data_IF_258825015374
#
_entry.id   IF_258825015374
#
_cell.length_a   1.000
_cell.length_b   1.000
_cell.length_c   1.000
_cell.angle_alpha   90.00
_cell.angle_beta   90.00
_cell.angle_gamma   90.00
#
_symmetry.space_group_name_H-M   'P 1'
#
loop_
_entity.id
_entity.type
_entity.pdbx_description
1 polymer ?
#
# COMPACT_ATOMS: atom_id res chain seq x y z
N UNK A 1 -11.44 -5.43 -15.66
CA UNK A 1 -10.95 -4.42 -14.54
C UNK A 1 -11.34 -3.80 -13.59
N UNK A 2 -11.67 -4.69 -12.71
CA UNK A 2 -12.09 -3.88 -11.19
C UNK A 2 -11.09 -3.47 -10.31
N UNK A 3 -11.29 -2.14 -9.82
CA UNK A 3 -10.07 -1.58 -8.81
C UNK A 3 -11.17 -0.96 -7.92
N UNK A 4 -10.69 -1.46 -6.12
CA UNK A 4 -11.76 -1.22 -5.24
C UNK A 4 -10.94 -0.08 -4.93
N UNK A 5 -10.17 0.43 -4.49
CA UNK A 5 -9.73 1.39 -3.93
C UNK A 5 -8.22 1.93 -4.62
N UNK A 6 -7.42 2.94 -4.74
CA UNK A 6 -6.23 3.66 -5.06
C UNK A 6 -5.85 4.78 -4.24
N UNK A 7 -4.39 4.66 -4.23
CA UNK A 7 -3.75 6.02 -3.18
C UNK A 7 -2.09 6.16 -4.42
N UNK A 8 -2.39 7.29 -4.55
CA UNK A 8 -0.88 7.63 -4.82
C UNK A 8 0.68 8.04 -3.95
N UNK A 9 1.99 7.97 -4.32
CA UNK A 9 2.86 8.79 -3.23
C UNK A 9 3.87 9.29 -4.27
N UNK A 10 3.99 10.21 -3.91
CA UNK A 10 5.25 11.14 -4.74
C UNK A 10 6.11 11.06 -3.84
N UNK A 11 7.30 11.14 -3.98
CA UNK A 11 8.67 11.39 -3.41
C UNK A 11 9.73 12.28 -3.96
N UNK A 12 9.32 13.51 -4.15
CA UNK A 12 10.32 14.80 -5.12
C UNK A 12 11.33 14.38 -4.57
N UNK A 13 12.68 14.95 -5.50
CA UNK A 13 14.08 15.53 -5.06
C UNK A 13 13.81 16.51 -4.00
N UNK A 14 14.97 16.52 -3.33
CA UNK A 14 15.00 17.59 -2.14
C UNK A 14 13.94 17.20 -1.34
N UNK A 15 13.39 16.61 -0.74
CA UNK A 15 12.01 16.65 0.19
C UNK A 15 12.09 15.22 1.02
N UNK A 16 12.29 16.17 2.44
CA UNK A 16 12.62 15.05 4.00
C UNK A 16 11.46 14.03 3.89
N UNK A 17 10.05 14.20 3.00
CA UNK A 17 8.97 13.42 3.11
C UNK A 17 8.24 13.17 1.99
N UNK A 18 7.28 11.99 1.35
CA UNK A 18 6.66 11.59 0.55
C UNK A 18 5.56 12.62 0.64
N UNK A 19 4.87 12.87 -0.34
CA UNK A 19 3.33 13.37 -0.05
C UNK A 19 2.35 11.96 -1.00
N UNK A 20 1.19 11.99 -0.10
CA UNK A 20 0.50 10.98 -0.25
C UNK A 20 -1.21 11.92 -0.69
N UNK A 21 -1.59 11.17 -1.74
CA UNK A 21 -2.88 11.53 -2.48
C UNK A 21 -3.83 10.32 -2.43
N UNK A 22 -4.99 10.07 -1.88
CA UNK A 22 -5.95 9.30 -2.20
C UNK A 22 -6.10 9.59 -3.63
N UNK A 23 -5.67 8.89 -4.40
CA UNK A 23 -6.17 9.09 -5.94
C UNK A 23 -7.41 9.07 -6.39
N UNK A 24 -8.20 8.70 -6.09
CA UNK A 24 -9.55 8.59 -6.27
C UNK A 24 -10.48 7.82 -5.04
N UNK A 25 -11.29 8.83 -4.05
CA UNK A 25 -12.03 7.81 -3.49
C UNK A 25 -12.87 7.29 -4.64
N UNK A 26 -12.82 5.75 -4.93
CA UNK A 26 -14.48 5.31 -5.79
C UNK A 26 -15.24 5.30 -4.82
N UNK A 27 -15.62 6.10 -4.65
CA UNK A 27 -16.50 6.11 -3.52
C UNK A 27 -17.98 5.39 -4.11
N UNK A 28 -17.59 4.17 -3.29
CA UNK A 28 -18.66 2.98 -3.41
C UNK A 28 -18.26 1.46 -1.93
N UNK A 29 -19.46 1.04 -2.07
CA UNK A 29 -19.46 -0.17 -1.02
C UNK A 29 -17.69 -0.68 -1.10
N UNK A 30 -17.08 -0.94 -0.40
CA UNK A 30 -15.73 -1.96 -0.42
C UNK A 30 -14.34 -0.63 -0.45
N UNK A 31 -14.98 0.25 -0.57
CA UNK A 31 -13.40 1.80 -0.75
C UNK A 31 -12.94 1.49 1.09
N UNK A 32 -10.97 1.35 0.95
CA UNK A 32 -11.10 1.70 2.45
C UNK A 32 -11.25 3.12 2.92
N UNK A 33 -11.30 3.15 3.93
CA UNK A 33 -10.96 4.77 4.72
C UNK A 33 -9.57 5.28 4.11
N UNK A 34 -9.80 6.79 4.76
CA UNK A 34 -8.42 7.50 4.88
C UNK A 34 -7.53 7.11 5.97
N UNK A 35 -8.62 6.42 7.11
CA UNK A 35 -7.56 5.45 8.12
C UNK A 35 -6.64 4.16 7.90
N UNK A 36 -7.04 3.93 6.97
CA UNK A 36 -6.55 2.63 6.39
C UNK A 36 -5.03 3.21 5.82
N UNK A 37 -4.98 3.87 4.52
CA UNK A 37 -4.34 4.69 4.19
C UNK A 37 -3.16 5.75 4.76
N UNK A 38 -3.51 6.22 5.80
CA UNK A 38 -2.73 6.56 6.90
C UNK A 38 -2.25 5.66 7.56
N UNK A 39 -2.84 4.33 8.00
CA UNK A 39 -2.06 3.84 8.73
C UNK A 39 -0.87 3.02 8.06
N UNK A 40 -1.47 3.05 6.98
CA UNK A 40 -0.12 2.10 6.02
C UNK A 40 0.95 3.10 5.80
N UNK A 41 0.39 4.43 5.65
CA UNK A 41 2.21 5.12 4.67
C UNK A 41 2.27 5.67 5.73
N UNK A 42 1.65 5.72 7.11
CA UNK A 42 2.57 6.08 8.32
C UNK A 42 3.75 4.85 8.74
N UNK A 43 3.41 3.63 8.38
CA UNK A 43 4.04 2.65 8.46
C UNK A 43 5.63 2.47 7.52
N UNK A 44 4.70 2.82 6.20
CA UNK A 44 5.88 2.63 5.14
C UNK A 44 6.93 4.08 5.38
N UNK A 45 6.64 4.90 6.11
CA UNK A 45 7.10 6.50 5.72
C UNK A 45 7.73 7.81 6.80
N UNK A 46 6.75 7.12 7.72
CA UNK A 46 7.27 7.78 9.28
C UNK A 46 8.20 7.37 9.96
N UNK A 47 8.53 6.40 9.81
CA UNK A 47 9.88 5.28 10.68
C UNK A 47 11.18 5.90 9.80
N UNK A 48 12.18 6.71 10.21
CA UNK A 48 13.38 7.05 10.05
C UNK A 48 14.17 5.92 9.78
N UNK A 49 14.68 5.57 8.13
CA UNK A 49 15.37 5.10 7.48
C UNK A 49 16.57 4.76 8.06
N UNK A 50 16.91 4.68 9.60
CA UNK A 50 18.35 4.76 9.53
C UNK A 50 18.42 3.39 10.42
N UNK A 51 19.78 2.41 10.03
CA UNK A 51 19.53 0.83 10.46
C UNK A 51 19.64 0.89 12.18
N UNK A 52 19.09 -0.31 12.14
CA UNK A 52 19.13 -1.11 13.84
C UNK A 52 18.32 -0.36 14.71
N UNK A 53 17.06 0.09 14.59
CA UNK A 53 16.52 0.43 15.68
C UNK A 53 15.59 1.13 15.59
N UNK A 54 14.42 -0.01 15.08
CA UNK A 54 12.74 -0.03 15.00
C UNK A 54 12.19 -1.39 15.95
N UNK A 55 12.87 -1.62 17.33
CA UNK A 55 12.09 -3.13 17.91
C UNK A 55 10.61 -3.04 17.34
N UNK A 56 10.28 -3.82 18.51
CA UNK A 56 9.26 -4.64 19.07
C UNK A 56 8.10 -3.85 18.58
N UNK A 57 7.45 -2.27 18.20
CA UNK A 57 6.60 -1.68 17.84
C UNK A 57 6.80 -2.09 16.46
N UNK A 58 7.42 -2.28 15.34
CA UNK A 58 7.18 -2.32 13.95
C UNK A 58 6.96 -3.65 13.93
N UNK A 59 7.15 -4.95 14.30
CA UNK A 59 7.01 -5.89 14.30
C UNK A 59 5.32 -6.14 14.84
N UNK A 60 4.97 -5.73 15.94
CA UNK A 60 3.74 -5.68 15.86
C UNK A 60 2.90 -5.15 15.07
N UNK A 61 2.85 -3.65 14.20
CA UNK A 61 2.52 -2.80 13.18
C UNK A 61 2.70 -3.68 12.12
N UNK A 62 3.44 -4.40 11.70
CA UNK A 62 3.43 -5.46 10.39
C UNK A 62 3.07 -6.84 10.91
N UNK A 63 2.67 -7.26 12.00
CA UNK A 63 2.11 -8.38 11.92
C UNK A 63 0.77 -8.28 11.94
N UNK A 64 0.36 -6.81 12.13
CA UNK A 64 -1.15 -6.21 12.12
C UNK A 64 -1.22 -6.54 11.02
N UNK A 65 -0.59 -5.86 10.23
CA UNK A 65 -0.85 -5.78 8.70
C UNK A 65 -1.19 -7.29 7.89
N UNK A 66 -0.12 -7.95 8.66
CA UNK A 66 -0.16 -9.33 7.65
C UNK A 66 -1.27 -10.09 8.19
N UNK A 67 -1.88 -9.77 9.19
CA UNK A 67 -3.12 -10.47 9.82
C UNK A 67 -4.04 -9.69 8.56
N UNK A 68 -4.10 -8.62 7.81
CA UNK A 68 -4.83 -8.40 6.40
C UNK A 68 -4.23 -8.85 5.20
N UNK A 69 -3.15 -9.34 5.53
CA UNK A 69 -2.45 -10.05 3.84
C UNK A 69 -1.54 -8.89 3.30
N UNK A 70 -1.43 -8.05 4.33
CA UNK A 70 -0.06 -7.12 3.71
C UNK A 70 0.66 -7.27 4.60
N UNK A 71 1.76 -8.03 3.47
CA UNK A 71 3.07 -9.04 4.05
C UNK A 71 4.14 -8.02 4.47
N UNK A 72 4.95 -8.76 5.30
CA UNK A 72 6.55 -8.28 5.34
C UNK A 72 7.22 -7.81 4.48
N UNK A 73 7.36 -8.71 3.48
CA UNK A 73 8.11 -8.46 2.17
C UNK A 73 7.86 -7.30 1.25
N UNK A 74 6.01 -7.24 1.28
CA UNK A 74 5.31 -6.15 0.51
C UNK A 74 5.83 -5.01 1.20
N UNK A 75 5.70 -4.90 2.59
CA UNK A 75 6.19 -3.35 3.09
C UNK A 75 7.68 -3.30 2.79
N UNK A 76 8.68 -4.13 3.32
CA UNK A 76 10.13 -4.08 2.62
C UNK A 76 10.49 -3.52 1.34
N UNK A 77 9.77 -4.34 0.56
CA UNK A 77 9.91 -4.15 -1.06
C UNK A 77 9.56 -2.56 -1.60
N UNK A 78 8.41 -2.13 -0.87
CA UNK A 78 7.83 -0.87 -0.96
C UNK A 78 9.03 0.52 -0.20
N UNK A 79 9.47 0.30 0.44
CA UNK A 79 9.94 0.88 1.68
C UNK A 79 11.61 1.09 0.53
N UNK A 80 12.13 0.23 0.12
CA UNK A 80 13.06 0.06 -0.52
C UNK A 80 12.95 0.98 -2.07
N UNK A 81 12.18 0.66 -2.70
CA UNK A 81 11.67 1.33 -3.92
C UNK A 81 11.07 2.61 -3.79
N UNK A 82 10.46 2.78 -2.76
CA UNK A 82 9.50 4.40 -2.76
C UNK A 82 10.55 5.34 -1.98
N UNK A 83 11.38 5.49 -2.72
CA UNK A 83 12.80 6.63 -2.08
C UNK A 83 12.41 7.94 -2.98
N UNK A 84 13.19 8.85 -2.31
CA UNK A 84 13.71 10.18 -2.70
C UNK A 84 14.03 10.19 -4.13
N UNK A 85 12.93 11.07 -5.28
CA UNK A 85 12.93 10.90 -6.88
C UNK A 85 12.37 10.05 -7.36
N UNK A 86 11.40 9.25 -6.09
CA UNK A 86 10.34 8.15 -7.05
C UNK A 86 9.03 8.77 -6.86
N UNK A 87 7.79 7.65 -7.59
CA UNK A 87 6.49 7.50 -7.35
C UNK A 87 5.95 6.20 -7.18
N UNK A 88 4.92 6.28 -6.23
CA UNK A 88 4.22 4.82 -6.81
C UNK A 88 2.61 5.11 -6.64
N UNK A 89 1.96 4.14 -7.25
CA UNK A 89 1.02 3.83 -7.53
C UNK A 89 0.18 2.26 -6.34
N UNK A 90 -0.59 3.05 -5.41
CA UNK A 90 -1.14 1.74 -4.82
C UNK A 90 -2.28 1.48 -4.97
N UNK A 91 -2.88 0.14 -5.70
CA UNK A 91 -3.95 -0.19 -6.24
C UNK A 91 -4.61 -1.27 -5.22
N UNK A 92 -5.52 -1.13 -4.85
CA UNK A 92 -6.46 -2.62 -4.21
C UNK A 92 -7.62 -3.32 -5.40
N UNK A 93 -7.28 -4.38 -5.62
CA UNK A 93 -8.20 -4.73 -6.48
C UNK A 93 -8.21 -6.30 -6.60
N UNK A 94 -9.28 -7.03 -7.20
CA UNK A 94 -9.59 -7.99 -6.77
C UNK A 94 -8.38 -8.92 -7.84
N UNK A 95 -8.32 -10.48 -7.44
CA UNK A 95 -6.75 -11.02 -8.11
C UNK A 95 -7.26 -11.43 -9.89
N UNK A 96 -7.93 -11.27 -10.03
CA UNK A 96 -8.62 -11.67 -11.62
C UNK A 96 -8.04 -10.13 -12.08
N UNK A 97 -7.95 -9.33 -11.83
CA UNK A 97 -7.44 -7.91 -12.30
C UNK A 97 -6.18 -7.82 -12.58
N UNK A 98 -4.97 -8.47 -11.22
CA UNK A 98 -3.45 -7.94 -11.84
C UNK A 98 -3.12 -8.39 -12.50
N UNK A 99 -3.44 -9.67 -13.30
CA UNK A 99 -2.85 -10.25 -14.34
C UNK A 99 -2.96 -8.98 -15.95
N UNK A 100 -4.30 -8.82 -15.46
CA UNK A 100 -4.49 -7.86 -16.64
C UNK A 100 -3.65 -6.39 -16.75
N UNK A 101 -3.96 -5.89 -15.65
CA UNK A 101 -3.01 -5.00 -14.99
C UNK A 101 -1.70 -5.09 -16.04
N UNK A 102 -1.27 -6.10 -15.32
CA UNK A 102 0.54 -6.17 -15.75
C UNK A 102 0.76 -5.90 -16.86
N UNK A 103 -0.42 -6.73 -17.72
CA UNK A 103 -0.12 -6.64 -19.35
C UNK A 103 -0.20 -5.37 -20.29
N UNK A 104 -1.45 -4.72 -19.59
CA UNK A 104 -1.58 -3.38 -19.94
C UNK A 104 -0.58 -2.37 -19.27
N UNK A 105 -0.21 -2.58 -18.63
CA UNK A 105 1.07 -1.57 -17.84
C UNK A 105 2.91 -1.50 -18.09
N UNK A 106 2.71 -3.08 -18.71
CA UNK A 106 3.66 -3.38 -19.33
C UNK A 106 4.54 -2.87 -19.88
N UNK A 107 5.69 -2.07 -19.69
CA UNK A 107 6.95 -1.14 -20.25
C UNK A 107 6.24 0.56 -20.03
N UNK A 108 5.24 0.56 -19.12
CA UNK A 108 5.13 1.88 -18.55
C UNK A 108 5.26 2.19 -17.05
N UNK A 109 4.98 1.10 -16.47
CA UNK A 109 5.39 1.25 -15.07
C UNK A 109 7.10 0.64 -14.59
N UNK A 110 7.58 1.52 -13.60
CA UNK A 110 8.82 0.24 -13.31
C UNK A 110 9.02 -0.90 -12.93
N UNK A 111 8.38 -1.01 -11.72
CA UNK A 111 8.53 -2.40 -10.82
C UNK A 111 6.74 -2.60 -10.07
N UNK A 112 6.43 -3.45 -10.53
CA UNK A 112 5.44 -4.13 -9.51
C UNK A 112 5.77 -5.13 -8.62
N UNK A 113 5.08 -4.62 -7.20
CA UNK A 113 5.06 -5.34 -6.32
C UNK A 113 3.65 -5.74 -6.08
N UNK A 114 3.72 -7.20 -5.49
CA UNK A 114 2.57 -7.46 -5.06
C UNK A 114 2.41 -8.10 -3.42
N UNK A 115 1.06 -8.35 -2.75
CA UNK A 115 0.94 -8.92 -1.76
C UNK A 115 -0.42 -9.44 -2.00
N UNK A 116 -0.82 -10.65 -1.71
CA UNK A 116 -2.21 -11.29 -1.89
C UNK A 116 -2.82 -11.30 -0.56
N UNK A 117 -3.69 -11.16 -0.54
CA UNK A 117 -5.31 -11.21 0.38
C UNK A 117 -6.13 -12.32 0.24
N UNK A 118 -5.94 -13.09 1.04
CA UNK A 118 -7.38 -14.31 1.05
C UNK A 118 -8.77 -13.92 1.63
N UNK A 119 -9.72 -14.22 1.10
CA UNK A 119 -11.00 -13.52 1.04
C UNK A 119 -10.98 -13.41 2.92
N UNK A 120 -10.27 -14.38 3.73
CA UNK A 120 -11.11 -13.79 4.91
C UNK A 120 -9.93 -12.62 5.22
N UNK A 121 -8.32 -12.16 4.51
CA UNK A 121 -8.07 -11.51 5.28
C UNK A 121 -8.82 -10.01 4.60
N UNK A 122 -9.60 -10.02 3.05
CA UNK A 122 -10.24 -8.90 2.35
C UNK A 122 -11.41 -8.62 3.15
N UNK A 123 -11.95 -9.88 3.95
CA UNK A 123 -12.92 -9.49 4.89
C UNK A 123 -12.62 -8.32 5.73
N UNK A 124 -11.72 -9.49 6.36
CA UNK A 124 -11.21 -8.08 7.66
C UNK A 124 -10.68 -6.93 7.53
N UNK A 125 -10.34 -6.87 6.47
CA UNK A 125 -9.55 -5.64 5.93
C UNK A 125 -10.70 -4.28 5.83
N UNK A 126 -12.16 -4.95 4.99
CA UNK A 126 -12.91 -4.31 4.79
C UNK A 126 -13.90 -4.28 6.24
N UNK A 127 -14.29 -5.02 6.90
CA UNK A 127 -14.17 -4.81 8.43
C UNK A 127 -14.07 -3.79 9.19
N UNK A 128 -12.08 -3.63 9.32
CA UNK A 128 -11.85 -2.79 9.94
C UNK A 128 -12.28 -1.37 9.40
N UNK A 129 -11.97 -1.36 7.66
CA UNK A 129 -11.30 0.00 7.40
C UNK A 129 -11.98 0.13 6.02
N UNK A 130 -13.27 -0.41 5.53
CA UNK A 130 -14.49 -0.14 4.64
C UNK A 130 -14.88 1.17 5.16
N UNK A 131 -15.26 2.01 4.34
CA UNK A 131 -16.33 2.95 3.86
C UNK A 131 -17.67 2.25 3.90
N UNK A 132 -18.64 2.83 4.78
CA UNK A 132 -19.83 2.75 4.51
C UNK A 132 -20.88 3.24 3.41
#
# INVERSE_FOLDING_TARGET
>A
IQIQDAAVVEWQEGKKKPKTRQAVNLAGAGALSGAFWGMLFGLLFFIPFFGMAVGAAMGALSGHFSDYGIDDNFIKSVRDQVTEGTSALFLLTGSATVDKLQDELKGQIGTLIKSNLSKEQEAKLNEAFGEE
#
